data_IF_674321455149
#
_entry.id   IF_674321455149
#
_cell.length_a   1.000
_cell.length_b   1.000
_cell.length_c   1.000
_cell.angle_alpha   90.00
_cell.angle_beta   90.00
_cell.angle_gamma   90.00
#
_symmetry.space_group_name_H-M   'P 1'
#
loop_
_entity.id
_entity.type
_entity.pdbx_description
1 polymer ?
#
# COMPACT_ATOMS: atom_id res chain seq x y z
N UNK A 1 -8.93 -3.57 23.66
CA UNK A 1 -7.89 -4.11 24.57
C UNK A 1 -7.05 -5.33 23.91
N UNK A 2 -6.65 -5.08 22.29
CA UNK A 2 -5.68 -5.86 21.68
C UNK A 2 -4.55 -5.96 22.34
N UNK A 3 -3.84 -7.15 21.66
CA UNK A 3 -2.78 -7.83 23.06
C UNK A 3 -2.00 -8.59 21.61
N UNK A 4 -0.42 -7.87 21.15
CA UNK A 4 0.57 -8.77 20.62
C UNK A 4 0.78 -10.10 21.19
N UNK A 5 1.00 -10.75 20.31
CA UNK A 5 1.82 -12.09 20.69
C UNK A 5 3.20 -12.08 20.00
N UNK A 6 4.30 -13.06 20.43
CA UNK A 6 5.27 -13.22 19.88
C UNK A 6 5.81 -12.07 18.95
N UNK A 7 6.70 -11.23 19.33
CA UNK A 7 7.03 -10.47 19.28
C UNK A 7 8.56 -10.35 18.80
N UNK A 8 8.72 -11.30 19.55
CA UNK A 8 10.29 -11.15 19.50
C UNK A 8 11.01 -13.04 18.80
N UNK A 9 9.51 -13.38 17.98
CA UNK A 9 9.55 -14.98 17.56
C UNK A 9 8.63 -15.59 17.61
N UNK A 10 7.83 -16.46 17.37
CA UNK A 10 7.20 -17.50 17.87
C UNK A 10 7.56 -18.58 18.52
N UNK A 11 7.59 -19.41 19.49
CA UNK A 11 8.05 -20.59 20.07
C UNK A 11 7.99 -21.77 18.97
N UNK A 12 8.84 -22.66 18.94
CA UNK A 12 9.21 -23.45 17.97
C UNK A 12 8.43 -24.71 17.98
N UNK A 13 7.68 -24.80 19.25
CA UNK A 13 6.98 -25.76 19.92
C UNK A 13 5.72 -25.89 19.16
N UNK A 14 5.30 -24.29 19.56
CA UNK A 14 3.45 -24.19 19.38
C UNK A 14 2.58 -24.89 18.19
N UNK A 15 2.37 -25.73 17.65
CA UNK A 15 1.36 -26.12 16.91
C UNK A 15 -0.02 -26.70 16.92
N UNK A 16 -0.81 -26.84 18.63
CA UNK A 16 -2.10 -26.99 18.15
C UNK A 16 -2.47 -26.49 19.43
N UNK A 17 -1.85 -25.24 19.90
CA UNK A 17 -1.96 -24.85 21.40
C UNK A 17 -3.16 -23.63 21.36
N UNK A 18 -3.76 -23.52 21.61
CA UNK A 18 -4.78 -21.76 22.21
C UNK A 18 -4.31 -21.16 23.27
N UNK A 19 -4.34 -19.39 23.45
CA UNK A 19 -4.24 -18.91 24.51
C UNK A 19 -4.80 -18.83 25.60
N UNK A 20 -4.86 -18.61 27.32
CA UNK A 20 -5.80 -18.96 27.98
C UNK A 20 -6.90 -17.72 27.38
N UNK A 21 -8.23 -18.23 28.08
CA UNK A 21 -9.42 -17.49 27.77
C UNK A 21 -9.53 -16.22 28.62
N UNK A 22 -9.75 -15.60 27.90
CA UNK A 22 -10.23 -13.73 28.19
C UNK A 22 -11.16 -13.32 27.78
N UNK A 23 -12.89 -13.88 28.63
CA UNK A 23 -13.68 -13.36 28.53
C UNK A 23 -14.26 -12.04 28.77
N UNK A 24 -13.72 -11.96 29.71
CA UNK A 24 -13.95 -10.49 30.37
C UNK A 24 -13.43 -9.33 28.95
N UNK A 25 -12.52 -9.35 28.59
CA UNK A 25 -12.13 -8.46 27.56
C UNK A 25 -13.21 -8.21 26.18
N UNK A 26 -13.90 -9.37 26.09
CA UNK A 26 -15.22 -9.17 25.04
C UNK A 26 -16.51 -9.46 25.43
N UNK A 27 -16.20 -9.04 26.75
CA UNK A 27 -18.08 -8.86 27.67
C UNK A 27 -19.01 -7.72 27.09
N UNK A 28 -18.50 -6.98 26.79
CA UNK A 28 -19.35 -5.60 26.05
C UNK A 28 -20.21 -6.26 25.01
N UNK A 29 -19.41 -7.19 24.06
CA UNK A 29 -19.59 -7.39 22.75
C UNK A 29 -20.39 -8.47 22.71
N UNK A 30 -20.03 -9.90 24.03
CA UNK A 30 -21.25 -10.85 24.20
C UNK A 30 -22.46 -10.29 24.87
N UNK A 31 -22.77 -8.99 25.44
CA UNK A 31 -23.67 -7.93 25.85
C UNK A 31 -24.99 -7.81 24.77
N UNK A 32 -23.68 -6.98 24.42
CA UNK A 32 -24.72 -7.12 23.03
C UNK A 32 -25.01 -7.80 21.62
N UNK A 33 -24.39 -8.80 21.55
CA UNK A 33 -24.97 -10.61 21.00
C UNK A 33 -26.11 -10.98 21.81
N UNK A 34 -26.10 -11.10 23.00
CA UNK A 34 -27.19 -11.09 24.22
C UNK A 34 -28.62 -10.35 23.49
N UNK A 35 -28.15 -9.48 23.54
CA UNK A 35 -29.69 -8.03 23.32
C UNK A 35 -29.91 -8.59 21.78
N UNK A 36 -29.14 -8.78 21.05
CA UNK A 36 -29.34 -9.20 19.42
C UNK A 36 -30.15 -10.35 19.69
N UNK A 37 -29.53 -11.56 20.31
CA UNK A 37 -30.49 -13.03 20.05
C UNK A 37 -30.52 -13.28 21.55
N UNK A 38 -31.14 -13.46 22.45
CA UNK A 38 -32.01 -13.27 23.41
C UNK A 38 -31.44 -14.71 23.91
N UNK A 39 -31.90 -16.10 23.05
CA UNK A 39 -31.63 -17.48 23.35
C UNK A 39 -30.33 -17.51 23.98
N UNK A 40 -29.21 -16.79 23.38
CA UNK A 40 -27.70 -16.70 23.63
C UNK A 40 -27.53 -16.84 25.36
N UNK A 41 -28.25 -15.96 25.94
CA UNK A 41 -28.36 -15.49 27.33
C UNK A 41 -28.45 -17.04 28.25
N UNK A 42 -29.23 -18.11 27.67
CA UNK A 42 -29.63 -19.36 28.71
C UNK A 42 -28.93 -20.40 27.47
N UNK A 43 -28.00 -20.42 26.88
CA UNK A 43 -27.31 -21.64 26.32
C UNK A 43 -26.52 -21.87 26.80
N UNK A 44 -25.58 -21.01 27.29
CA UNK A 44 -24.19 -21.21 28.18
C UNK A 44 -22.72 -21.28 27.13
N UNK A 45 -21.76 -21.19 27.97
CA UNK A 45 -20.88 -21.32 27.11
C UNK A 45 -19.93 -22.79 27.22
N UNK A 46 -19.93 -23.41 26.33
CA UNK A 46 -19.40 -24.83 26.04
C UNK A 46 -17.77 -24.50 25.99
N UNK A 47 -16.99 -23.67 24.92
CA UNK A 47 -15.57 -23.25 25.30
C UNK A 47 -15.54 -21.98 24.46
N UNK A 48 -14.42 -21.42 24.80
CA UNK A 48 -13.66 -20.54 24.13
C UNK A 48 -12.37 -20.61 23.30
N UNK A 49 -12.67 -19.78 22.17
CA UNK A 49 -11.18 -20.35 20.69
C UNK A 49 -10.65 -18.81 21.20
N UNK A 50 -9.21 -19.20 21.51
CA UNK A 50 -8.55 -17.56 22.18
C UNK A 50 -7.09 -18.13 21.24
N UNK A 51 -6.69 -17.60 19.58
CA UNK A 51 -5.79 -18.12 19.21
C UNK A 51 -5.01 -16.93 18.50
N UNK A 52 -3.86 -17.14 17.81
CA UNK A 52 -2.92 -16.00 17.33
C UNK A 52 -3.49 -15.90 15.64
N UNK A 53 -3.46 -15.09 15.18
CA UNK A 53 -3.93 -14.79 13.67
C UNK A 53 -2.66 -13.94 13.39
N UNK A 54 -2.81 -13.79 12.06
CA UNK A 54 -1.38 -12.93 11.09
C UNK A 54 -2.31 -11.75 10.57
N UNK A 55 -1.65 -10.67 10.32
CA UNK A 55 -2.12 -9.36 10.22
C UNK A 55 -1.15 -9.03 9.28
N UNK A 56 -1.60 -8.18 8.10
CA UNK A 56 -0.91 -7.36 7.48
C UNK A 56 -0.95 -5.72 8.02
N UNK A 57 0.01 -4.94 7.85
CA UNK A 57 -0.88 -3.41 8.17
C UNK A 57 -2.20 -2.94 7.56
N UNK A 58 -2.72 -3.50 6.70
CA UNK A 58 -3.66 -3.12 5.98
C UNK A 58 -4.39 -4.13 5.68
N UNK A 59 -4.35 -5.32 6.38
CA UNK A 59 -5.61 -6.34 6.60
C UNK A 59 -5.23 -7.01 5.29
N UNK A 60 -4.39 -6.92 3.97
CA UNK A 60 -4.76 -7.85 2.87
C UNK A 60 -3.57 -8.59 2.88
N UNK A 61 -3.74 -9.67 2.27
CA UNK A 61 -2.41 -10.55 1.58
C UNK A 61 -1.46 -10.03 1.47
N UNK A 62 -0.38 -11.20 1.70
CA UNK A 62 1.04 -10.10 1.79
C UNK A 62 1.59 -11.59 0.35
N UNK A 63 1.09 -11.05 -0.94
CA UNK A 63 1.27 -11.81 -1.96
C UNK A 63 2.04 -11.75 -3.24
N UNK A 64 2.86 -12.53 -3.37
CA UNK A 64 3.88 -12.87 -4.86
C UNK A 64 5.14 -12.80 -4.81
N UNK A 65 6.07 -12.59 -5.82
CA UNK A 65 7.43 -12.39 -5.59
C UNK A 65 7.96 -11.73 -5.00
N UNK A 66 9.35 -11.70 -4.20
CA UNK A 66 10.19 -11.02 -3.78
C UNK A 66 10.83 -10.05 -4.52
N UNK A 67 10.87 -8.89 -4.61
CA UNK A 67 11.72 -8.28 -5.56
C UNK A 67 13.14 -8.47 -5.69
N UNK A 68 13.58 -8.38 -4.28
CA UNK A 68 15.12 -8.53 -3.67
C UNK A 68 15.76 -10.40 -3.86
N UNK A 69 14.74 -10.97 -4.03
CA UNK A 69 15.25 -12.39 -3.63
C UNK A 69 14.98 -13.20 -5.38
N UNK A 70 15.83 -13.93 -5.46
CA UNK A 70 15.41 -15.44 -6.62
C UNK A 70 14.48 -16.16 -6.19
N UNK A 71 13.69 -16.71 -6.67
CA UNK A 71 12.92 -17.90 -6.64
C UNK A 71 12.09 -17.71 -5.06
N UNK A 72 11.87 -16.81 -4.94
CA UNK A 72 11.46 -16.91 -3.14
C UNK A 72 9.66 -15.65 -3.27
N UNK A 73 8.77 -17.05 -3.02
CA UNK A 73 7.65 -16.14 -3.33
C UNK A 73 6.66 -16.30 -2.23
N UNK A 74 5.76 -14.89 -1.46
CA UNK A 74 5.10 -15.10 -0.55
C UNK A 74 3.95 -15.01 -0.75
N UNK A 75 3.03 -15.85 0.13
CA UNK A 75 1.89 -16.06 0.42
C UNK A 75 0.66 -16.08 1.71
N UNK A 76 1.39 -14.82 2.36
CA UNK A 76 1.48 -14.57 4.13
C UNK A 76 -0.01 -13.68 4.18
N UNK A 77 0.21 -13.89 5.44
CA UNK A 77 -1.17 -12.47 6.04
C UNK A 77 -2.61 -12.83 5.84
N UNK A 78 -2.97 -14.22 5.54
CA UNK A 78 -4.38 -14.44 4.98
C UNK A 78 -5.11 -14.27 6.53
N UNK A 79 -5.80 -13.60 6.80
CA UNK A 79 -6.76 -13.42 7.84
C UNK A 79 -7.92 -14.15 7.72
N UNK A 80 -9.19 -14.38 6.78
CA UNK A 80 -9.85 -15.22 6.52
C UNK A 80 -9.64 -16.46 5.52
N UNK A 81 -8.51 -17.05 5.96
CA UNK A 81 -7.98 -18.05 5.33
C UNK A 81 -8.68 -19.35 4.98
N UNK A 82 -9.58 -19.96 5.48
CA UNK A 82 -10.50 -20.88 5.36
C UNK A 82 -11.57 -20.50 4.05
N UNK A 83 -11.82 -19.18 3.69
CA UNK A 83 -12.43 -18.72 2.28
C UNK A 83 -11.98 -17.97 1.07
N UNK A 84 -10.46 -18.00 1.18
CA UNK A 84 -9.44 -16.90 0.60
C UNK A 84 -8.44 -18.07 -0.11
N UNK A 85 -7.94 -19.28 0.85
CA UNK A 85 -6.84 -19.79 0.68
C UNK A 85 -6.95 -20.81 -0.76
N UNK A 86 -7.85 -21.30 -1.10
CA UNK A 86 -8.30 -22.11 -2.25
C UNK A 86 -7.92 -20.80 -3.62
N UNK A 87 -8.21 -19.92 -3.79
CA UNK A 87 -8.16 -18.50 -4.69
C UNK A 87 -6.91 -18.20 -4.94
N UNK A 88 -6.45 -18.25 -3.14
CA UNK A 88 -5.02 -17.75 -3.26
C UNK A 88 -3.95 -19.30 -4.09
N UNK A 89 -4.15 -20.42 -3.67
CA UNK A 89 -3.32 -21.21 -3.96
C UNK A 89 -3.48 -21.47 -5.29
N UNK A 90 -4.41 -21.04 -6.09
CA UNK A 90 -4.55 -21.32 -7.66
C UNK A 90 -4.00 -20.34 -8.18
N UNK A 91 -4.04 -18.53 -7.52
CA UNK A 91 -3.10 -17.86 -8.15
C UNK A 91 -1.55 -17.71 -8.26
N UNK A 92 -1.29 -18.09 -6.87
CA UNK A 92 0.15 -18.35 -6.39
C UNK A 92 0.74 -19.68 -7.54
N UNK A 93 0.01 -20.88 -8.19
CA UNK A 93 0.39 -21.42 -9.12
C UNK A 93 0.67 -21.10 -10.58
N UNK A 94 -0.46 -20.59 -10.83
CA UNK A 94 -0.82 -19.28 -11.87
C UNK A 94 0.52 -18.23 -12.09
N UNK A 95 0.54 -17.92 -11.45
CA UNK A 95 2.02 -16.87 -11.01
C UNK A 95 3.12 -17.76 -11.41
N UNK A 96 3.69 -19.05 -10.47
CA UNK A 96 4.96 -19.56 -10.58
C UNK A 96 4.57 -20.19 -12.10
N UNK A 97 3.78 -20.67 -12.55
CA UNK A 97 4.18 -21.31 -13.99
C UNK A 97 4.20 -20.53 -15.06
N UNK A 98 3.13 -19.32 -15.52
CA UNK A 98 2.85 -18.26 -16.40
C UNK A 98 3.58 -17.24 -16.27
N UNK A 99 4.02 -16.66 -15.21
CA UNK A 99 5.27 -15.49 -14.80
C UNK A 99 4.49 -14.00 -14.19
N UNK A 100 2.81 -14.64 -14.63
CA UNK A 100 2.15 -13.23 -14.19
C UNK A 100 0.67 -14.01 -14.04
N UNK A 101 -0.12 -13.48 -12.98
CA UNK A 101 -1.62 -13.74 -12.83
C UNK A 101 -2.35 -13.33 -13.90
N UNK A 102 -3.89 -14.22 -13.76
CA UNK A 102 -5.04 -13.58 -14.60
C UNK A 102 -5.78 -12.72 -13.96
N UNK A 103 -5.32 -12.35 -12.97
CA UNK A 103 -6.41 -11.05 -11.78
C UNK A 103 -5.34 -10.09 -11.77
N UNK A 104 -5.56 -8.97 -11.49
CA UNK A 104 -4.91 -7.95 -11.31
C UNK A 104 -4.68 -8.27 -9.56
N UNK A 105 -3.34 -8.28 -9.32
CA UNK A 105 -3.13 -8.46 -7.58
C UNK A 105 -2.09 -7.32 -7.19
N UNK A 106 -1.83 -6.18 -7.58
CA UNK A 106 -1.51 -5.05 -7.30
C UNK A 106 -1.66 -4.80 -5.46
N UNK A 107 -3.24 -4.86 -5.02
CA UNK A 107 -3.28 -4.54 -4.05
C UNK A 107 -2.86 -5.62 -2.95
N UNK A 108 -2.75 -6.67 -3.34
CA UNK A 108 -2.05 -7.94 -2.67
C UNK A 108 -0.97 -8.32 -2.61
N UNK A 109 -0.15 -7.30 -3.45
CA UNK A 109 0.98 -7.38 -4.03
C UNK A 109 2.30 -7.21 -3.00
N UNK A 110 2.97 -7.90 -1.94
CA UNK A 110 3.80 -7.93 -1.13
C UNK A 110 5.03 -6.46 -1.50
N UNK A 111 5.37 -6.12 -2.65
CA UNK A 111 6.21 -4.89 -2.77
C UNK A 111 5.32 -3.61 -2.68
N UNK A 112 3.98 -4.27 -2.40
CA UNK A 112 3.59 -2.70 -1.96
C UNK A 112 4.03 -2.00 -0.89
N UNK A 113 4.66 -2.66 0.07
CA UNK A 113 4.98 -2.16 0.99
C UNK A 113 6.55 -1.79 0.82
N UNK A 114 7.27 -1.12 1.92
CA UNK A 114 8.75 -1.05 1.81
C UNK A 114 9.48 -1.08 3.04
N UNK A 115 10.85 -1.33 3.20
CA UNK A 115 11.37 -1.18 4.50
C UNK A 115 11.24 0.36 5.42
N UNK A 116 10.32 0.98 4.90
CA UNK A 116 9.49 2.24 6.27
C UNK A 116 8.58 1.06 6.70
N UNK A 117 8.01 0.70 6.46
CA UNK A 117 6.85 -0.68 6.88
C UNK A 117 7.50 -1.34 7.88
N UNK A 118 8.46 -0.95 9.06
CA UNK A 118 8.63 -0.99 10.30
C UNK A 118 7.74 -2.08 11.22
N UNK A 119 8.42 -2.90 12.42
CA UNK A 119 7.39 -2.97 13.10
C UNK A 119 6.77 -2.47 13.87
N UNK A 120 7.35 -1.04 14.23
CA UNK A 120 6.40 -0.09 15.17
C UNK A 120 5.02 0.34 14.19
N UNK A 121 5.21 0.52 12.89
CA UNK A 121 4.06 0.93 12.20
C UNK A 121 3.33 0.23 11.87
N UNK A 122 3.72 -1.63 11.55
CA UNK A 122 2.61 -2.77 10.99
C UNK A 122 1.97 -2.53 12.56
N UNK A 123 2.49 -2.41 13.80
CA UNK A 123 1.93 -2.92 14.97
C UNK A 123 0.41 -1.97 15.53
N UNK A 124 1.16 -0.37 14.91
CA UNK A 124 -0.02 0.40 15.44
C UNK A 124 -1.16 0.23 14.15
N UNK A 125 -0.82 -0.20 12.91
CA UNK A 125 -1.73 -0.21 11.61
C UNK A 125 -2.57 -1.44 12.12
N UNK A 126 -2.14 -2.72 12.56
CA UNK A 126 -3.10 -3.88 12.83
C UNK A 126 -3.31 -3.72 13.79
N UNK A 127 -3.60 -2.19 15.37
CA UNK A 127 -4.18 -2.55 16.43
C UNK A 127 -5.11 -1.80 16.28
N UNK A 128 -5.11 -0.49 14.82
CA UNK A 128 -6.29 0.13 14.30
C UNK A 128 -6.95 -0.60 13.27
N UNK A 129 -6.56 -1.46 12.34
CA UNK A 129 -7.40 -2.32 11.69
C UNK A 129 -7.84 -3.59 12.47
N UNK A 130 -7.53 -3.80 13.62
CA UNK A 130 -7.78 -4.87 14.35
C UNK A 130 -9.27 -4.39 15.12
N UNK A 131 -9.21 -3.22 15.50
CA UNK A 131 -10.50 -2.62 16.31
C UNK A 131 -11.19 -1.96 15.46
N UNK A 132 -10.94 -1.82 14.24
CA UNK A 132 -12.08 -1.21 12.90
C UNK A 132 -12.29 -2.24 12.18
N UNK A 133 -12.09 -3.11 12.40
CA UNK A 133 -12.47 -4.24 11.08
C UNK A 133 -13.68 -4.58 10.73
N UNK A 134 -14.55 -4.18 11.89
CA UNK A 134 -16.11 -4.30 11.45
C UNK A 134 -16.65 -2.95 11.21
N UNK A 135 -16.19 -1.58 11.28
CA UNK A 135 -16.65 -0.36 11.11
C UNK A 135 -17.09 -0.18 9.60
N UNK A 136 -17.94 0.86 9.46
CA UNK A 136 -18.25 1.22 7.97
C UNK A 136 -16.63 2.06 7.57
N UNK A 137 -15.84 1.88 6.33
CA UNK A 137 -15.16 2.48 5.73
C UNK A 137 -15.51 2.91 4.62
N UNK A 138 -15.32 4.20 4.24
CA UNK A 138 -15.45 5.54 3.48
C UNK A 138 -14.77 5.71 2.13
N UNK A 139 -15.17 6.04 1.24
CA UNK A 139 -13.77 6.30 0.02
C UNK A 139 -12.97 7.63 0.98
N UNK A 140 -12.06 7.74 0.76
CA UNK A 140 -10.68 8.04 0.96
C UNK A 140 -10.35 8.72 1.98
N UNK A 141 -10.82 7.27 2.86
CA UNK A 141 -10.90 7.57 4.40
C UNK A 141 -9.14 7.25 4.73
N UNK A 142 -8.78 8.40 5.61
CA UNK A 142 -7.08 8.27 6.17
C UNK A 142 -6.78 7.57 7.41
N UNK A 143 -5.99 7.37 7.94
CA UNK A 143 -6.01 6.27 9.03
C UNK A 143 -4.69 7.07 9.89
N UNK A 144 -4.66 7.60 10.83
CA UNK A 144 -3.63 8.04 11.62
C UNK A 144 -2.99 7.29 12.13
N UNK A 145 -3.08 6.64 12.47
CA UNK A 145 -2.37 5.21 13.16
C UNK A 145 -0.78 4.82 12.58
N UNK A 146 0.08 4.92 13.20
CA UNK A 146 1.59 4.65 12.82
C UNK A 146 1.69 5.73 11.88
N UNK A 147 1.30 6.74 11.75
CA UNK A 147 2.01 8.17 11.15
C UNK A 147 2.44 9.45 11.79
N UNK A 148 2.94 10.24 11.54
CA UNK A 148 3.96 10.07 9.82
C UNK A 148 4.65 8.88 10.19
N UNK A 149 5.36 8.00 9.18
CA UNK A 149 6.26 7.49 9.08
C UNK A 149 7.75 7.84 8.13
N UNK A 150 7.64 8.42 7.16
CA UNK A 150 8.27 9.14 6.24
C UNK A 150 7.94 10.84 6.03
N UNK A 151 8.39 11.80 6.46
CA UNK A 151 8.40 12.75 6.01
C UNK A 151 9.43 13.55 5.09
N UNK A 152 9.39 14.96 4.14
CA UNK A 152 10.07 15.02 3.28
C UNK A 152 10.53 16.48 3.96
N UNK A 153 11.45 17.20 3.64
CA UNK A 153 12.64 18.30 4.20
C UNK A 153 11.43 19.28 4.33
N UNK A 154 10.42 19.26 2.77
CA UNK A 154 9.16 20.56 2.74
C UNK A 154 7.71 20.33 3.79
N UNK A 155 7.69 19.29 4.51
CA UNK A 155 7.21 18.76 5.51
C UNK A 155 6.20 19.65 6.23
N UNK A 156 7.05 20.40 7.44
CA UNK A 156 6.89 21.10 8.27
C UNK A 156 6.07 22.31 7.67
N UNK A 157 6.95 22.89 6.78
CA UNK A 157 6.75 24.11 5.56
C UNK A 157 5.44 23.58 5.23
N UNK A 158 4.81 22.82 4.64
CA UNK A 158 3.22 22.78 3.97
C UNK A 158 2.49 22.36 5.01
N UNK A 159 2.56 22.08 6.39
CA UNK A 159 1.70 21.81 7.00
C UNK A 159 1.46 23.05 8.02
N UNK A 160 2.36 23.81 8.10
CA UNK A 160 2.40 25.61 8.37
C UNK A 160 1.43 26.46 7.39
N UNK A 161 1.39 26.12 6.27
CA UNK A 161 0.59 26.06 4.80
C UNK A 161 -0.87 25.68 4.86
N UNK A 162 -1.43 24.77 5.83
CA UNK A 162 -2.33 24.13 5.54
C UNK A 162 -2.42 22.92 5.19
N UNK A 163 -1.70 21.83 4.74
CA UNK A 163 -1.48 20.89 4.05
C UNK A 163 -2.35 20.20 5.41
N UNK A 164 -3.36 19.15 4.59
CA UNK A 164 -4.14 18.00 5.23
C UNK A 164 -3.25 16.51 4.43
N UNK A 165 -2.75 16.20 5.20
CA UNK A 165 -2.06 14.70 4.82
C UNK A 165 -2.76 13.07 4.69
N UNK A 166 -2.49 12.65 3.75
CA UNK A 166 -2.65 11.78 3.81
C UNK A 166 -1.15 10.58 3.47
N UNK A 167 -1.47 8.63 3.42
CA UNK A 167 -0.54 8.56 3.52
C UNK A 167 -0.21 7.55 1.76
N UNK A 168 1.24 7.62 1.46
CA UNK A 168 1.40 7.32 -0.05
C UNK A 168 2.94 6.80 0.32
N UNK A 169 2.93 5.11 0.30
CA UNK A 169 4.09 4.35 0.43
C UNK A 169 5.30 4.78 1.68
N UNK A 170 4.55 4.90 2.48
CA UNK A 170 4.96 5.71 3.71
C UNK A 170 5.55 6.99 4.12
N UNK A 171 5.26 7.74 3.05
CA UNK A 171 5.20 9.14 2.51
C UNK A 171 3.88 10.15 3.47
N UNK A 172 4.16 10.94 4.01
CA UNK A 172 2.85 12.04 3.84
C UNK A 172 3.32 13.14 3.30
N UNK A 173 2.35 12.74 2.69
CA UNK A 173 1.27 13.71 1.34
C UNK A 173 0.49 14.00 1.16
N UNK A 174 0.64 15.62 0.95
CA UNK A 174 -0.83 16.59 0.99
C UNK A 174 -1.39 16.20 0.25
N UNK A 175 -2.58 15.83 0.78
CA UNK A 175 -3.73 15.66 -0.26
C UNK A 175 -4.82 17.22 -0.95
N UNK A 176 -4.74 18.22 0.14
CA UNK A 176 -5.49 19.40 -0.32
C UNK A 176 -5.27 20.37 1.16
N UNK A 177 -5.50 21.70 0.86
CA UNK A 177 -4.36 22.81 1.52
C UNK A 177 -5.46 23.03 2.39
N UNK A 178 -6.15 23.42 4.08
CA UNK A 178 -6.47 24.41 4.40
C UNK A 178 -6.46 25.62 4.10
N UNK A 179 -7.51 26.57 4.24
CA UNK A 179 -7.78 27.87 4.48
C UNK A 179 -7.63 28.50 5.82
N UNK A 180 -6.90 29.71 6.05
CA UNK A 180 -6.79 30.30 7.36
C UNK A 180 -8.52 30.22 8.00
N UNK A 181 -8.17 29.70 9.29
CA UNK A 181 -9.92 29.11 10.09
C UNK A 181 -10.39 28.10 9.71
N UNK A 182 -9.98 27.29 8.14
CA UNK A 182 -10.66 26.36 8.10
C UNK A 182 -9.89 24.93 8.98
N UNK A 183 -11.29 24.03 9.39
CA UNK A 183 -10.67 22.45 9.68
C UNK A 183 -9.41 22.02 8.90
N UNK A 184 -8.21 21.27 9.31
CA UNK A 184 -7.35 20.58 8.93
C UNK A 184 -7.59 19.38 9.28
N UNK A 185 -8.72 18.81 9.49
CA UNK A 185 -8.97 17.26 9.88
C UNK A 185 -9.89 17.01 8.97
N UNK A 186 -9.65 15.68 7.81
CA UNK A 186 -10.14 15.54 6.71
C UNK A 186 -11.95 14.58 7.43
N UNK A 187 -12.88 14.96 7.11
CA UNK A 187 -14.24 14.67 6.87
C UNK A 187 -14.58 13.06 6.07
N UNK A 188 -14.95 12.17 6.57
CA UNK A 188 -15.36 11.08 5.85
C UNK A 188 -17.20 10.63 5.70
N UNK A 189 -16.96 10.29 4.21
CA UNK A 189 -18.72 10.01 4.25
C UNK A 189 -19.12 9.69 2.24
N UNK A 190 -19.79 9.27 2.36
CA UNK A 190 -20.34 9.05 0.55
C UNK A 190 -20.99 9.62 -0.41
N UNK A 191 -20.81 11.31 0.54
CA UNK A 191 -20.80 12.19 -0.45
C UNK A 191 -19.87 13.70 -0.37
N UNK A 192 -20.09 14.65 -0.39
CA UNK A 192 -18.92 15.24 -0.78
C UNK A 192 -18.77 16.05 0.68
N UNK A 193 -17.30 15.72 0.85
CA UNK A 193 -16.52 16.34 2.45
C UNK A 193 -16.03 17.75 2.36
N UNK A 194 -15.42 17.79 3.47
CA UNK A 194 -15.05 19.37 3.61
C UNK A 194 -14.03 19.92 2.47
N UNK A 195 -12.79 18.57 2.18
CA UNK A 195 -12.13 19.01 1.31
C UNK A 195 -12.40 19.28 -0.34
N UNK A 196 -13.93 19.21 -0.68
CA UNK A 196 -14.23 19.65 -1.35
C UNK A 196 -14.06 21.29 -1.67
N UNK A 197 -14.70 21.93 -1.19
CA UNK A 197 -14.05 23.56 -1.15
C UNK A 197 -12.82 23.75 -1.54
N UNK A 198 -12.22 23.50 -0.76
CA UNK A 198 -10.42 23.57 -0.71
C UNK A 198 -9.79 23.27 -1.87
N UNK A 199 -10.06 22.06 -2.39
CA UNK A 199 -9.53 21.42 -3.51
C UNK A 199 -9.83 21.84 -4.81
N UNK A 200 -11.42 22.54 -4.83
CA UNK A 200 -11.90 23.09 -5.74
C UNK A 200 -11.28 24.63 -6.23
N UNK A 201 -11.19 25.22 -4.88
CA UNK A 201 -10.07 26.56 -4.68
C UNK A 201 -8.62 26.56 -5.43
N UNK A 202 -8.38 25.06 -5.29
CA UNK A 202 -6.57 24.72 -5.56
C UNK A 202 -6.90 24.76 -7.29
N UNK A 203 -7.80 24.19 -7.85
CA UNK A 203 -7.67 23.54 -8.72
C UNK A 203 -8.15 25.02 -10.19
N UNK A 204 -8.95 25.86 -9.27
CA UNK A 204 -9.17 27.13 -9.89
C UNK A 204 -7.98 28.26 -9.75
N UNK A 205 -7.36 28.04 -8.57
CA UNK A 205 -6.04 28.44 -8.61
C UNK A 205 -4.68 28.34 -9.64
N UNK A 206 -4.63 27.34 -9.92
CA UNK A 206 -3.84 26.28 -10.97
C UNK A 206 -4.55 26.83 -12.47
N UNK A 207 -5.66 26.80 -12.87
CA UNK A 207 -6.12 27.53 -14.08
C UNK A 207 -5.85 28.96 -14.13
N UNK A 208 -6.23 29.69 -13.50
CA UNK A 208 -5.91 31.29 -13.09
C UNK A 208 -4.91 31.80 -13.20
N UNK A 209 -3.90 31.12 -12.46
CA UNK A 209 -2.55 31.58 -12.12
C UNK A 209 -1.30 30.40 -12.20
N UNK A 210 -0.37 30.35 -10.95
CA UNK A 210 0.99 29.78 -11.36
C UNK A 210 0.22 28.65 -10.27
N UNK A 211 0.91 27.51 -9.71
CA UNK A 211 0.73 26.93 -8.53
C UNK A 211 2.35 25.58 -8.93
N UNK A 212 2.25 25.11 -7.56
CA UNK A 212 3.30 24.08 -6.88
C UNK A 212 2.74 23.23 -6.33
N UNK A 213 3.18 22.53 -6.98
CA UNK A 213 2.69 20.72 -6.37
C UNK A 213 4.05 20.01 -6.05
N UNK A 214 3.83 19.29 -5.14
CA UNK A 214 5.16 18.62 -4.91
C UNK A 214 4.91 17.29 -5.06
N UNK A 215 5.65 16.41 -5.99
CA UNK A 215 6.16 15.21 -6.40
C UNK A 215 7.49 14.34 -6.59
N UNK A 216 7.54 14.57 -4.92
CA UNK A 216 9.27 14.07 -4.76
C UNK A 216 8.59 12.77 -3.67
N UNK A 217 7.44 11.93 -4.19
CA UNK A 217 6.99 10.66 -4.06
C UNK A 217 7.37 9.92 -5.04
N UNK A 218 7.05 10.17 -6.51
CA UNK A 218 7.61 9.62 -7.37
C UNK A 218 8.92 8.74 -7.72
N UNK A 219 8.49 7.66 -8.10
CA UNK A 219 10.14 6.58 -7.99
C UNK A 219 10.72 7.29 -9.12
N UNK A 220 12.30 7.64 -9.04
CA UNK A 220 13.22 7.90 -9.95
C UNK A 220 14.37 7.17 -10.04
N UNK A 221 14.68 7.09 -11.06
CA UNK A 221 15.76 5.87 -11.46
C UNK A 221 17.03 6.83 -12.73
N UNK A 222 18.10 6.31 -12.61
CA UNK A 222 18.85 6.48 -13.78
C UNK A 222 18.74 5.58 -14.09
N UNK A 223 19.57 6.03 -15.36
CA UNK A 223 19.62 4.72 -16.86
C UNK A 223 20.88 5.46 -17.40
N UNK A 224 22.26 4.35 -17.29
CA UNK A 224 23.49 5.29 -17.85
C UNK A 224 23.95 3.85 -18.72
N UNK A 225 24.97 4.61 -19.59
CA UNK A 225 26.10 3.67 -20.33
C UNK A 225 25.83 3.34 -22.09
N UNK A 226 26.53 2.65 -22.74
CA UNK A 226 26.54 3.05 -23.99
C UNK A 226 24.96 1.70 -24.81
N UNK A 227 24.71 1.02 -23.75
CA UNK A 227 23.31 0.48 -24.22
C UNK A 227 22.35 0.59 -23.34
N UNK A 228 22.15 2.05 -23.04
CA UNK A 228 20.59 2.38 -21.85
C UNK A 228 19.72 2.69 -23.00
N UNK A 229 20.00 3.05 -24.02
CA UNK A 229 18.85 2.99 -24.96
C UNK A 229 18.30 2.09 -25.21
N UNK A 230 19.05 1.33 -26.10
CA UNK A 230 18.70 -0.57 -25.84
C UNK A 230 18.33 -1.34 -25.24
N UNK A 231 18.29 -1.07 -23.63
CA UNK A 231 17.98 -1.84 -22.95
C UNK A 231 16.62 -1.00 -22.44
N UNK A 232 16.17 0.10 -22.30
CA UNK A 232 15.12 1.25 -22.43
C UNK A 232 14.23 0.82 -23.38
N UNK A 233 14.75 0.39 -24.97
CA UNK A 233 13.64 0.04 -25.88
C UNK A 233 13.42 -1.47 -25.86
N UNK A 234 13.43 -2.30 -25.21
CA UNK A 234 13.53 -3.56 -24.57
C UNK A 234 12.49 -3.53 -23.48
N UNK A 235 12.46 -2.60 -22.56
CA UNK A 235 11.91 -2.87 -21.15
C UNK A 235 10.52 -2.06 -21.83
N UNK A 236 10.53 -1.09 -22.23
CA UNK A 236 9.46 -0.21 -22.48
C UNK A 236 8.66 -0.37 -24.02
N UNK A 237 7.07 -0.18 -23.73
CA UNK A 237 6.72 -0.38 -25.43
C UNK A 237 6.50 0.43 -25.92
N UNK A 238 7.37 2.30 -26.01
CA UNK A 238 7.50 2.90 -26.67
C UNK A 238 8.73 3.38 -27.04
N UNK A 239 9.08 3.85 -27.90
CA UNK A 239 10.58 3.91 -28.22
C UNK A 239 10.86 5.48 -27.55
N UNK A 240 12.33 5.01 -26.96
CA UNK A 240 13.03 6.17 -26.01
C UNK A 240 13.68 7.93 -26.86
N UNK A 241 13.34 8.72 -26.42
CA UNK A 241 13.78 9.68 -26.75
C UNK A 241 15.05 9.71 -27.77
N UNK A 242 15.35 10.21 -29.01
CA UNK A 242 16.49 10.07 -29.95
C UNK A 242 17.31 11.69 -29.87
N UNK A 243 16.94 12.48 -29.07
CA UNK A 243 16.98 14.10 -29.07
C UNK A 243 17.81 13.89 -27.07
N UNK A 244 18.56 14.83 -26.55
CA UNK A 244 18.93 14.70 -25.27
C UNK A 244 18.11 16.47 -24.97
N UNK A 245 16.90 16.45 -24.31
CA UNK A 245 16.38 17.09 -23.36
C UNK A 245 14.83 16.91 -23.66
N UNK A 246 14.64 15.83 -24.97
CA UNK A 246 13.04 15.29 -24.66
C UNK A 246 13.28 13.79 -24.06
N UNK A 247 11.59 14.48 -23.77
CA UNK A 247 10.82 13.70 -22.71
C UNK A 247 9.86 12.57 -23.36
N UNK A 248 9.44 11.57 -23.37
CA UNK A 248 8.42 10.75 -23.80
C UNK A 248 7.91 9.97 -22.67
N UNK A 249 6.57 9.58 -22.61
CA UNK A 249 5.31 9.03 -21.94
C UNK A 249 5.55 7.17 -22.29
N UNK A 250 6.00 6.58 -21.57
CA UNK A 250 5.83 5.11 -22.28
C UNK A 250 5.56 3.75 -21.28
N UNK A 251 4.55 3.18 -21.53
CA UNK A 251 3.90 2.16 -20.72
C UNK A 251 5.18 0.90 -20.84
N UNK A 252 5.00 0.31 -19.27
CA UNK A 252 5.28 -0.99 -19.47
C UNK A 252 4.49 -1.87 -18.90
N UNK A 253 4.94 -3.29 -20.47
CA UNK A 253 4.15 -4.20 -20.35
C UNK A 253 4.65 -5.32 -19.39
N UNK A 254 3.52 -6.13 -18.75
CA UNK A 254 3.23 -7.47 -18.13
C UNK A 254 3.38 -8.51 -19.31
N UNK A 255 3.67 -9.15 -19.28
CA UNK A 255 3.43 -11.09 -19.28
C UNK A 255 2.83 -10.95 -20.36
N UNK A 256 1.41 -10.75 -20.25
CA UNK A 256 -0.02 -10.83 -20.63
C UNK A 256 -0.34 -10.03 -21.20
N UNK A 257 0.09 -8.74 -21.43
CA UNK A 257 -0.01 -7.79 -22.40
C UNK A 257 -0.87 -6.52 -21.34
N UNK A 258 -0.90 -6.74 -20.39
CA UNK A 258 -1.04 -5.99 -19.13
C UNK A 258 -0.68 -4.76 -18.72
N UNK A 259 -1.25 -3.61 -18.39
CA UNK A 259 -0.42 -2.03 -18.02
C UNK A 259 -0.02 -2.41 -16.87
N UNK A 260 1.70 -2.62 -17.04
CA UNK A 260 1.88 -3.03 -15.58
C UNK A 260 2.38 -1.43 -14.47
N UNK A 261 3.00 -0.36 -15.33
CA UNK A 261 2.70 1.07 -15.16
C UNK A 261 3.07 2.30 -15.71
N UNK A 262 3.41 3.18 -15.63
CA UNK A 262 3.17 4.71 -17.10
C UNK A 262 4.30 5.15 -16.84
N UNK A 263 5.31 5.55 -16.97
CA UNK A 263 7.05 6.36 -17.26
C UNK A 263 6.87 7.45 -17.94
N UNK A 264 7.32 8.21 -17.35
CA UNK A 264 8.15 9.64 -17.91
C UNK A 264 9.89 9.36 -17.81
N UNK A 265 10.17 8.90 -19.67
CA UNK A 265 11.83 8.73 -19.28
C UNK A 265 12.13 10.56 -20.80
N UNK A 266 13.06 10.70 -19.88
CA UNK A 266 13.65 12.08 -20.37
C UNK A 266 15.47 11.54 -20.39
N UNK A 267 15.98 12.02 -21.77
CA UNK A 267 17.32 12.06 -22.42
C UNK A 267 18.12 12.67 -21.76
N UNK A 268 18.95 12.80 -20.70
CA UNK A 268 19.39 13.90 -20.26
C UNK A 268 21.33 13.93 -21.20
N UNK A 269 21.35 12.69 -21.45
CA UNK A 269 23.08 13.03 -22.26
C UNK A 269 22.11 11.81 -23.53
N UNK A 270 24.05 11.21 -24.20
CA UNK A 270 23.88 10.72 -25.40
C UNK A 270 23.58 8.96 -24.36
N UNK A 271 23.98 9.03 -23.44
CA UNK A 271 24.14 7.58 -22.59
C UNK A 271 23.41 7.74 -21.61
N UNK A 272 22.69 8.52 -21.36
CA UNK A 272 21.91 9.10 -19.43
C UNK A 272 20.63 9.27 -19.85
N UNK A 273 19.61 8.97 -18.95
CA UNK A 273 18.35 8.91 -18.98
C UNK A 273 17.76 8.84 -17.45
N UNK A 274 17.06 9.77 -17.60
CA UNK A 274 15.94 9.80 -16.30
C UNK A 274 14.92 9.19 -16.51
N UNK A 275 14.41 8.56 -15.38
CA UNK A 275 12.91 7.23 -15.48
C UNK A 275 12.51 7.99 -14.43
N UNK A 276 11.02 8.39 -14.69
CA UNK A 276 9.96 8.64 -13.19
C UNK A 276 8.95 7.89 -13.41
N UNK A 277 8.51 7.33 -12.38
CA UNK A 277 7.78 6.30 -12.35
C UNK A 277 6.56 6.37 -11.00
N UNK A 278 5.57 5.61 -11.05
CA UNK A 278 4.63 5.72 -9.50
C UNK A 278 5.29 5.28 -8.34
N UNK A 279 5.89 5.70 -7.57
CA UNK A 279 6.48 6.04 -6.37
C UNK A 279 5.80 4.89 -5.53
N UNK A 280 4.46 4.43 -5.16
CA UNK A 280 4.39 3.31 -4.65
C UNK A 280 4.54 2.17 -5.67
N UNK A 281 5.28 1.87 -6.75
CA UNK A 281 5.15 0.69 -7.13
C UNK A 281 6.56 0.57 -7.43
N UNK A 282 7.69 1.20 -6.56
CA UNK A 282 8.90 1.40 -6.89
C UNK A 282 9.50 -0.37 -6.53
N UNK A 283 9.22 -0.58 -5.66
CA UNK A 283 9.24 -2.28 -5.80
C UNK A 283 8.83 -3.30 -6.26
N UNK A 284 7.55 -2.79 -6.91
CA UNK A 284 7.00 -3.59 -7.62
C UNK A 284 7.62 -3.72 -8.93
N UNK A 285 8.03 -2.47 -9.65
CA UNK A 285 8.87 -2.40 -11.38
C UNK A 285 9.93 -2.51 -11.33
N UNK A 286 10.84 -3.27 -9.86
CA UNK A 286 12.00 -4.00 -9.64
C UNK A 286 11.93 -5.05 -10.63
N UNK A 287 10.62 -5.76 -10.68
CA UNK A 287 11.01 -7.60 -10.95
C UNK A 287 10.70 -7.20 -12.61
N UNK A 288 10.34 -6.39 -13.34
CA UNK A 288 10.26 -6.21 -14.64
C UNK A 288 11.38 -5.77 -15.36
N UNK A 289 12.58 -4.35 -14.30
CA UNK A 289 13.18 -4.20 -14.93
C UNK A 289 14.51 -5.54 -14.77
N UNK A 290 14.72 -6.54 -14.23
CA UNK A 290 14.79 -7.33 -13.68
C UNK A 290 14.60 -8.42 -14.81
N UNK A 291 13.57 -8.36 -15.51
CA UNK A 291 13.67 -9.21 -16.87
C UNK A 291 14.03 -9.06 -18.30
N UNK A 292 14.79 -7.60 -18.02
CA UNK A 292 15.83 -7.81 -19.14
C UNK A 292 17.03 -7.38 -18.72
N UNK A 293 17.73 -8.42 -19.23
CA UNK A 293 19.18 -8.71 -19.06
C UNK A 293 19.82 -7.13 -18.62
N UNK A 294 21.00 -6.78 -18.13
CA UNK A 294 21.62 -5.80 -18.18
C UNK A 294 22.78 -6.10 -19.11
N UNK A 295 22.91 -5.00 -19.79
CA UNK A 295 24.05 -5.46 -21.11
C UNK A 295 25.55 -5.96 -20.60
#
# INVERSE_FOLDING_TARGET
>A
NMKFWAEDGTPMDFGHELFPDDLDRIEENMMRAIQRVPAVAAAGVKKVINGPMIWSPDSAVLFGPAPELSNYFCCNGIIPGFSQSGGMGKLAAEWMIEGEPTLDMFGWDMARFGHWAGKAFTKARVQDQYSHRFKIHFPNEERAAGRPVRTRPVYEMQKEMGAVFGLNFGWEHPLWFAAAGEPREETVGFTRQNWWGPVGREARMLRENAGIIDISNFAKYEVKGPDAEAWLNALFANRMPTKVGNSCLTPLIGKRGGIAGDFTVTRLADDEFMVIGSGMAERFHQRFFKSVPLP
#
